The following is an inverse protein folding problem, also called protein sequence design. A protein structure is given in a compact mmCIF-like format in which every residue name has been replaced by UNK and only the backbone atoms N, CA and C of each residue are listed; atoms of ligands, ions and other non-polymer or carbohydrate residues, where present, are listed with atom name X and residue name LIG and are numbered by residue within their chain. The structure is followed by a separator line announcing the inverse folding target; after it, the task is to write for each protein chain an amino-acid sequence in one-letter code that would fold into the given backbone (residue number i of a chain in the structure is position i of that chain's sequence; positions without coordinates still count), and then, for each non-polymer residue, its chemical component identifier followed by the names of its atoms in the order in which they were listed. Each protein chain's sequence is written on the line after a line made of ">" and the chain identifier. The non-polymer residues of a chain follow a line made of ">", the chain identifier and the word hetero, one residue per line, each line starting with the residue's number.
data_IF_676275729679
#
_entry.id   IF_676275729679
#
_cell.length_a   1.000
_cell.length_b   1.000
_cell.length_c   1.000
_cell.angle_alpha   90.00
_cell.angle_beta   90.00
_cell.angle_gamma   90.00
#
_symmetry.space_group_name_H-M   'P 1'
#
loop_
_entity.id
_entity.type
_entity.pdbx_description
1 polymer ?
#
# COMPACT_ATOMS: atom_id res chain seq x y z
N UNK A 1 33.26 -10.20 -8.03
CA UNK A 1 31.78 -10.00 -7.85
C UNK A 1 31.45 -11.14 -6.86
N UNK A 2 30.62 -10.42 -6.05
CA UNK A 2 30.17 -10.60 -4.96
C UNK A 2 29.22 -11.49 -5.10
N UNK A 3 28.27 -12.71 -4.45
CA UNK A 3 26.91 -13.12 -4.88
C UNK A 3 26.80 -12.63 -3.82
N UNK A 4 25.46 -11.33 -3.90
CA UNK A 4 24.40 -11.05 -2.76
C UNK A 4 23.24 -12.68 -3.06
N UNK A 5 23.59 -12.95 -2.22
CA UNK A 5 22.24 -13.85 -1.64
C UNK A 5 21.44 -12.86 -1.42
N UNK A 6 20.37 -12.52 -2.08
CA UNK A 6 19.04 -12.41 -1.67
C UNK A 6 18.09 -13.38 -0.86
N UNK A 7 17.63 -12.59 0.10
CA UNK A 7 17.11 -12.96 0.89
C UNK A 7 15.57 -13.21 0.14
N UNK A 8 15.20 -14.14 -0.04
CA UNK A 8 13.95 -14.46 -1.25
C UNK A 8 12.75 -14.39 0.11
N UNK A 9 12.65 -14.34 1.60
CA UNK A 9 12.01 -14.29 2.64
C UNK A 9 12.01 -13.05 2.84
N UNK A 10 12.66 -11.68 2.53
CA UNK A 10 12.16 -10.41 3.11
C UNK A 10 10.99 -9.95 2.81
N UNK A 11 10.32 -9.78 3.87
CA UNK A 11 9.06 -8.75 4.16
C UNK A 11 9.59 -7.68 5.13
N UNK A 12 8.86 -6.50 4.18
CA UNK A 12 8.44 -5.42 4.32
C UNK A 12 7.13 -5.00 5.00
N UNK A 13 6.34 -3.81 5.61
CA UNK A 13 5.42 -3.55 5.79
C UNK A 13 6.07 -2.05 5.13
N UNK A 14 4.93 -1.61 3.78
CA UNK A 14 4.29 -0.08 3.36
C UNK A 14 3.04 0.63 3.62
N UNK A 15 3.35 1.51 3.60
CA UNK A 15 2.76 2.90 4.27
C UNK A 15 2.36 3.59 2.81
N UNK A 16 0.92 3.73 2.88
CA UNK A 16 0.76 4.81 1.34
C UNK A 16 -0.52 5.79 2.01
N UNK A 17 -0.02 7.06 1.38
CA UNK A 17 -1.38 7.75 1.92
C UNK A 17 -2.70 7.30 1.33
N UNK A 18 -3.80 7.25 1.54
CA UNK A 18 -5.21 6.74 0.88
C UNK A 18 -6.19 8.54 1.28
N UNK A 19 -7.18 8.06 -0.10
CA UNK A 19 -8.13 9.10 0.15
C UNK A 19 -9.36 8.74 -0.70
N UNK A 20 -10.53 9.25 -0.54
CA UNK A 20 -11.58 9.04 -1.52
C UNK A 20 -11.79 10.03 -2.96
N UNK A 21 -11.98 9.83 -3.93
CA UNK A 21 -12.23 10.48 -5.40
C UNK A 21 -13.27 11.78 -5.25
N UNK A 22 -13.92 11.67 -4.12
CA UNK A 22 -15.09 12.66 -3.34
C UNK A 22 -14.62 13.21 -2.25
N UNK A 23 -14.43 14.98 -2.74
CA UNK A 23 -13.79 15.56 -1.42
C UNK A 23 -14.82 15.45 -0.01
N UNK A 24 -16.25 15.16 0.08
CA UNK A 24 -17.08 14.56 1.09
C UNK A 24 -17.26 13.34 1.34
N UNK A 25 -16.55 12.67 0.81
CA UNK A 25 -16.37 10.78 1.05
C UNK A 25 -16.11 10.53 2.48
N UNK A 26 -16.28 9.57 2.85
CA UNK A 26 -15.60 8.98 4.05
C UNK A 26 -14.81 8.09 3.52
N UNK A 27 -13.35 8.22 3.94
CA UNK A 27 -12.34 7.46 3.25
C UNK A 27 -11.51 7.22 3.91
N UNK A 28 -10.55 6.09 3.84
CA UNK A 28 -9.22 5.64 4.31
C UNK A 28 -8.44 6.99 4.60
N UNK A 29 -7.53 6.57 5.33
CA UNK A 29 -6.40 7.59 5.26
C UNK A 29 -5.23 6.93 4.30
N UNK A 30 -5.04 5.98 4.72
CA UNK A 30 -3.93 5.34 4.75
C UNK A 30 -3.86 4.14 3.99
N UNK A 31 -2.92 3.23 3.36
CA UNK A 31 -3.56 1.73 3.00
C UNK A 31 -1.30 1.57 3.87
N UNK A 32 -1.92 0.06 3.93
CA UNK A 32 -0.70 -0.66 4.95
C UNK A 32 -0.56 -2.14 4.06
N UNK A 33 0.44 -2.50 3.25
CA UNK A 33 0.64 -3.82 2.61
C UNK A 33 1.98 -4.02 2.75
N UNK A 34 2.01 -5.41 3.02
CA UNK A 34 2.98 -6.58 2.95
C UNK A 34 3.99 -6.67 1.21
N UNK A 35 4.87 -5.44 1.23
CA UNK A 35 6.06 -6.05 -0.10
C UNK A 35 6.99 -7.07 0.24
N UNK A 36 7.34 -7.44 -0.93
CA UNK A 36 8.11 -9.08 -1.03
C UNK A 36 8.76 -8.79 -2.53
N UNK A 37 9.58 -9.48 -2.85
CA UNK A 37 10.46 -9.44 -3.97
C UNK A 37 9.46 -9.79 -5.28
N UNK A 38 8.41 -10.88 -4.46
CA UNK A 38 7.17 -11.39 -5.34
C UNK A 38 6.37 -10.71 -6.01
N UNK A 39 5.76 -9.54 -5.15
CA UNK A 39 5.20 -8.35 -5.18
C UNK A 39 5.30 -7.19 -6.15
N UNK A 40 6.81 -7.56 -5.83
CA UNK A 40 7.29 -6.00 -6.84
C UNK A 40 7.90 -6.96 -8.11
N UNK A 41 8.27 -8.27 -8.32
CA UNK A 41 8.23 -9.05 -9.26
C UNK A 41 6.83 -8.52 -10.19
N UNK A 42 5.96 -9.07 -9.81
CA UNK A 42 4.38 -8.86 -10.30
C UNK A 42 4.08 -7.55 -10.98
N UNK A 43 4.06 -6.38 -10.22
CA UNK A 43 4.42 -4.98 -10.85
C UNK A 43 5.08 -4.99 -11.73
N UNK A 44 6.49 -5.21 -11.76
CA UNK A 44 7.44 -5.06 -12.83
C UNK A 44 6.41 -5.93 -14.25
N UNK A 45 6.35 -6.87 -14.25
CA UNK A 45 5.37 -7.73 -14.64
C UNK A 45 4.34 -7.16 -15.49
N UNK A 46 3.20 -6.35 -14.94
CA UNK A 46 2.57 -5.60 -15.80
C UNK A 46 2.47 -4.22 -16.03
N UNK A 47 3.18 -3.99 -15.51
CA UNK A 47 4.13 -2.54 -16.28
C UNK A 47 4.51 -3.13 -17.98
N UNK A 48 5.32 -4.19 -17.70
CA UNK A 48 5.53 -5.01 -19.40
C UNK A 48 4.99 -5.45 -20.38
N UNK A 49 3.73 -5.75 -19.63
CA UNK A 49 2.23 -6.31 -20.39
C UNK A 49 1.31 -4.77 -20.72
N UNK A 50 1.28 -4.09 -20.22
CA UNK A 50 0.98 -2.45 -20.29
C UNK A 50 1.59 -2.26 -21.35
N UNK A 51 2.95 -1.82 -21.61
CA UNK A 51 3.42 -1.84 -22.78
C UNK A 51 3.89 -2.74 -24.00
N UNK A 52 3.43 -3.73 -23.58
CA UNK A 52 3.60 -4.84 -24.78
C UNK A 52 2.13 -4.64 -25.93
N UNK A 53 1.08 -4.29 -24.96
CA UNK A 53 -0.31 -4.51 -25.65
C UNK A 53 -0.85 -2.85 -25.49
N UNK A 54 0.02 -2.04 -25.42
CA UNK A 54 -0.45 -0.33 -25.46
C UNK A 54 -1.76 -0.26 -24.64
N UNK A 55 -1.79 -1.15 -22.98
CA UNK A 55 -2.63 -0.49 -22.30
C UNK A 55 -2.52 0.17 -21.35
N UNK A 56 -3.34 1.01 -21.26
CA UNK A 56 -2.93 2.59 -20.37
C UNK A 56 -3.11 2.25 -18.67
N UNK A 57 -3.62 1.07 -18.52
CA UNK A 57 -3.27 -0.05 -17.29
C UNK A 57 -3.77 -0.99 -17.11
N UNK A 58 -3.32 -1.98 -15.70
CA UNK A 58 -3.36 -3.33 -15.75
C UNK A 58 -4.08 -3.77 -14.42
N UNK A 59 -4.84 -4.14 -13.63
CA UNK A 59 -5.06 -4.42 -12.63
C UNK A 59 -4.92 -5.94 -12.08
N UNK A 60 -5.12 -6.12 -10.65
CA UNK A 60 -4.92 -7.62 -10.24
C UNK A 60 -5.73 -7.56 -8.66
N UNK A 61 -5.91 -8.23 -8.28
CA UNK A 61 -7.10 -8.51 -6.97
C UNK A 61 -5.96 -8.38 -5.99
N UNK A 62 -5.76 -7.38 -5.03
CA UNK A 62 -4.88 -7.32 -3.84
C UNK A 62 -5.77 -5.88 -2.72
N UNK A 63 -5.38 -6.78 -1.16
CA UNK A 63 -6.41 -6.24 -0.45
C UNK A 63 -5.31 -5.75 0.53
N UNK A 64 -4.79 -4.51 0.16
CA UNK A 64 -4.24 -3.90 1.49
C UNK A 64 -4.98 -3.37 2.98
N UNK A 65 -4.31 -3.16 3.99
CA UNK A 65 -5.18 -3.00 5.44
C UNK A 65 -5.45 -1.37 4.90
N UNK A 66 -6.82 -0.87 4.64
CA UNK A 66 -6.84 0.15 4.89
C UNK A 66 -7.34 0.53 6.67
N UNK A 67 -6.51 1.78 6.74
CA UNK A 67 -6.94 2.81 7.62
C UNK A 67 -7.58 3.98 7.84
N UNK A 68 -8.34 4.47 8.89
CA UNK A 68 -7.68 4.02 10.35
C UNK A 68 -8.70 2.87 10.63
N UNK A 69 -8.39 2.40 11.41
CA UNK A 69 -8.94 1.33 12.16
C UNK A 69 -10.66 1.05 12.05
N UNK A 70 -11.32 -0.22 11.44
CA UNK A 70 -12.46 -0.14 11.81
C UNK A 70 -13.20 0.26 10.08
N UNK A 71 -12.67 0.93 9.65
CA UNK A 71 -12.87 1.77 7.85
C UNK A 71 -13.21 0.91 7.21
N UNK A 72 -12.86 -0.61 6.80
CA UNK A 72 -12.89 -1.06 5.69
C UNK A 72 -14.23 -1.83 6.35
N UNK A 73 -14.93 -2.51 7.74
CA UNK A 73 -15.79 -2.82 7.96
C UNK A 73 -16.94 -1.66 7.95
N UNK A 74 -17.06 -0.63 7.96
CA UNK A 74 -17.80 0.95 7.73
C UNK A 74 -17.94 0.78 6.73
N UNK A 75 -16.92 1.02 5.44
CA UNK A 75 -17.35 1.06 3.92
C UNK A 75 -17.77 0.05 3.46
N UNK A 76 -17.61 -1.09 3.72
CA UNK A 76 -17.78 -2.71 3.18
C UNK A 76 -17.28 -2.77 1.80
N UNK A 77 -15.65 -2.68 2.24
CA UNK A 77 -15.00 -3.12 1.04
C UNK A 77 -15.17 -4.15 0.23
N UNK A 78 -14.76 -4.26 -0.74
CA UNK A 78 -15.04 -5.39 -1.68
C UNK A 78 -14.08 -6.15 -3.05
N UNK A 79 -13.49 -5.39 -3.27
CA UNK A 79 -12.91 -5.03 -4.45
C UNK A 79 -11.33 -4.50 -4.81
N UNK A 80 -10.66 -4.69 -3.65
CA UNK A 80 -9.49 -4.14 -3.35
C UNK A 80 -8.44 -4.73 -4.53
N UNK A 81 -7.95 -3.92 -5.60
CA UNK A 81 -7.01 -3.98 -6.07
C UNK A 81 -5.59 -3.39 -6.05
N UNK A 82 -4.88 -3.33 -6.88
CA UNK A 82 -3.64 -2.80 -7.40
C UNK A 82 -3.93 -2.41 -8.77
N UNK A 83 -3.80 -1.04 -8.97
CA UNK A 83 -3.56 -0.85 -10.54
C UNK A 83 -2.20 -0.24 -10.38
N UNK A 84 -2.19 -1.06 -12.09
CA UNK A 84 -0.36 -0.22 -12.41
C UNK A 84 -0.24 -0.10 -13.94
N UNK A 85 0.04 0.91 -13.82
CA UNK A 85 0.55 2.07 -15.05
C UNK A 85 1.45 1.78 -15.94
N UNK A 86 2.04 1.83 -17.12
CA UNK A 86 3.17 1.72 -18.45
C UNK A 86 4.35 2.56 -18.28
N UNK A 87 4.21 3.35 -17.11
CA UNK A 87 4.90 4.50 -16.50
C UNK A 87 5.72 3.68 -15.44
N UNK A 88 5.56 2.53 -14.58
CA UNK A 88 5.78 2.03 -13.48
C UNK A 88 5.17 2.73 -12.25
N UNK A 89 3.92 3.58 -12.61
CA UNK A 89 3.12 3.83 -11.50
C UNK A 89 2.41 2.85 -10.43
N UNK A 90 1.87 2.76 -9.82
CA UNK A 90 1.29 1.56 -9.36
C UNK A 90 0.30 3.00 -7.85
N UNK A 91 -1.14 2.47 -7.57
CA UNK A 91 -1.83 2.66 -6.55
C UNK A 91 -2.27 1.26 -5.75
N UNK A 92 -3.24 1.34 -5.23
CA UNK A 92 -4.11 0.90 -4.64
C UNK A 92 -5.47 1.56 -4.65
N UNK A 93 -6.75 0.51 -4.91
CA UNK A 93 -7.91 0.77 -4.90
C UNK A 93 -8.41 -0.14 -4.62
N UNK A 94 -10.18 0.34 -3.91
CA UNK A 94 -11.25 -0.31 -3.39
C UNK A 94 -12.55 0.74 -3.66
N UNK A 95 -13.72 0.01 -3.48
CA UNK A 95 -14.98 0.46 -3.70
C UNK A 95 -16.34 0.42 -2.51
N UNK A 96 -16.48 1.20 -1.56
CA UNK A 96 -17.71 1.04 -0.67
C UNK A 96 -18.74 0.65 -1.47
N UNK A 97 -19.74 -0.01 -0.47
CA UNK A 97 -20.71 -0.64 -1.22
C UNK A 97 -21.88 0.08 -1.67
N UNK A 98 -21.95 1.66 -0.54
CA UNK A 98 -22.93 2.14 -0.68
C UNK A 98 -22.68 3.68 -1.26
N UNK A 99 -21.21 4.04 -1.20
CA UNK A 99 -20.70 5.21 -1.47
C UNK A 99 -20.56 5.58 -3.39
N UNK A 100 -20.87 4.90 -4.05
CA UNK A 100 -20.51 5.46 -5.24
C UNK A 100 -19.67 6.27 -5.68
N UNK A 101 -18.28 6.40 -5.00
CA UNK A 101 -17.29 6.97 -4.98
C UNK A 101 -16.11 5.94 -5.10
N UNK A 102 -14.69 5.72 -5.04
CA UNK A 102 -13.97 4.99 -5.70
C UNK A 102 -12.73 5.56 -4.09
N UNK A 103 -11.95 4.60 -3.42
CA UNK A 103 -11.04 5.06 -2.72
C UNK A 103 -9.50 4.37 -3.16
N UNK A 104 -8.59 5.02 -2.89
CA UNK A 104 -7.44 4.85 -3.66
C UNK A 104 -6.21 5.34 -2.46
N UNK A 105 -4.92 4.49 -3.36
CA UNK A 105 -4.31 5.55 -2.22
C UNK A 105 -3.54 6.98 -3.40
N UNK A 106 -2.47 7.38 -2.68
CA UNK A 106 -1.64 8.16 -3.73
C UNK A 106 -1.05 7.27 -4.80
N UNK A 107 -0.51 7.93 -5.63
CA UNK A 107 0.36 7.27 -6.72
C UNK A 107 1.45 6.93 -6.22
N UNK A 108 2.21 5.98 -6.67
CA UNK A 108 3.68 5.15 -6.28
C UNK A 108 4.52 4.87 -7.37
N UNK A 109 5.51 4.96 -7.00
CA UNK A 109 6.12 4.77 -8.09
C UNK A 109 7.22 3.10 -7.82
N UNK A 110 7.09 2.36 -8.62
CA UNK A 110 7.80 1.02 -8.20
C UNK A 110 9.21 1.39 -8.08
N UNK A 111 9.68 2.36 -8.71
CA UNK A 111 11.26 2.25 -8.72
C UNK A 111 11.67 3.05 -6.98
N UNK A 112 10.62 3.69 -6.63
CA UNK A 112 10.94 4.49 -5.29
C UNK A 112 10.91 3.04 -4.31
N UNK A 113 9.78 2.22 -4.59
CA UNK A 113 9.02 0.80 -4.16
C UNK A 113 10.35 0.01 -3.77
N UNK A 114 11.30 0.05 -4.89
CA UNK A 114 12.29 -0.89 -4.83
C UNK A 114 13.52 -0.33 -4.35
N UNK A 115 13.99 0.81 -4.49
CA UNK A 115 14.70 1.67 -3.89
C UNK A 115 14.72 1.59 -2.04
N UNK A 116 13.51 2.05 -1.72
CA UNK A 116 13.63 1.90 0.17
C UNK A 116 13.55 0.26 0.28
N UNK A 117 12.67 -0.55 -0.40
CA UNK A 117 12.56 -2.29 -0.36
C UNK A 117 14.03 -2.87 -0.20
N UNK A 118 14.63 -1.81 -1.31
CA UNK A 118 16.65 -2.69 -1.18
C UNK A 118 17.03 -2.27 0.06
N UNK A 119 17.04 -1.02 0.57
CA UNK A 119 17.56 -0.42 1.61
C UNK A 119 16.70 -1.30 2.85
N UNK A 120 16.12 -1.41 3.18
CA UNK A 120 14.87 -1.81 4.41
C UNK A 120 15.60 -3.48 4.98
N UNK A 121 15.87 -3.76 5.85
CA UNK A 121 15.84 -4.64 6.94
C UNK A 121 14.24 -5.55 6.77
N UNK A 122 14.26 -6.64 7.37
CA UNK A 122 13.12 -7.66 7.16
C UNK A 122 12.08 -6.93 8.37
N UNK A 123 11.23 -6.98 8.25
CA UNK A 123 10.13 -6.38 8.95
C UNK A 123 10.04 -4.80 9.18
N UNK A 124 10.84 -3.88 8.23
CA UNK A 124 11.16 -2.91 8.57
C UNK A 124 9.40 -2.29 8.25
N UNK A 125 8.94 -1.13 8.24
CA UNK A 125 7.95 0.03 8.05
C UNK A 125 8.17 0.69 6.96
N UNK A 126 7.75 1.29 5.72
CA UNK A 126 8.18 2.14 4.95
C UNK A 126 7.36 3.02 4.42
N UNK A 127 7.28 4.22 4.54
CA UNK A 127 6.48 5.06 4.21
C UNK A 127 7.11 5.70 2.27
N UNK A 128 5.75 5.71 1.49
CA UNK A 128 5.98 5.40 0.29
C UNK A 128 6.25 7.64 0.20
N UNK A 129 5.35 8.07 0.75
CA UNK A 129 5.47 9.37 0.87
C UNK A 129 6.04 9.96 2.34
N UNK A 130 6.74 11.12 2.61
CA UNK A 130 7.62 11.71 3.17
C UNK A 130 6.95 12.85 3.79
N UNK A 131 5.67 12.33 4.30
CA UNK A 131 4.26 12.90 5.40
C UNK A 131 4.53 12.74 6.53
N UNK A 132 5.10 13.54 7.55
CA UNK A 132 5.39 12.80 8.93
C UNK A 132 3.67 12.94 9.45
N UNK A 133 2.77 13.26 9.13
CA UNK A 133 1.20 13.12 9.33
C UNK A 133 0.89 11.80 9.41
N UNK A 134 1.45 11.24 8.12
CA UNK A 134 0.93 9.76 7.62
C UNK A 134 1.83 8.69 8.74
N UNK A 135 2.71 9.39 9.07
CA UNK A 135 3.26 8.65 9.96
C UNK A 135 2.84 8.10 11.51
N UNK A 136 2.17 9.79 12.00
CA UNK A 136 1.80 9.29 13.04
C UNK A 136 0.13 8.93 13.37
N UNK A 137 -0.61 9.18 12.03
CA UNK A 137 -1.70 8.39 11.67
C UNK A 137 -1.89 6.74 11.99
N UNK A 138 -0.67 6.66 11.09
CA UNK A 138 -0.19 4.69 11.31
C UNK A 138 0.30 4.31 12.41
N UNK A 139 1.18 5.16 13.62
CA UNK A 139 1.68 4.95 14.61
C UNK A 139 -0.28 4.81 15.94
N UNK A 140 -0.91 5.85 15.73
CA UNK A 140 -2.15 5.77 16.18
C UNK A 140 -2.91 4.19 16.42
N UNK A 141 -2.93 3.73 15.28
CA UNK A 141 -3.70 2.63 15.02
C UNK A 141 -3.10 0.91 15.18
N UNK A 142 -1.65 1.17 14.73
CA UNK A 142 -0.94 0.51 15.20
C UNK A 142 0.36 -0.03 15.90
N UNK A 143 0.32 1.24 16.78
CA UNK A 143 1.61 1.20 17.95
C UNK A 143 0.10 0.15 19.16
N UNK A 144 0.68 -0.86 19.97
CA UNK A 144 0.43 -1.32 21.09
C UNK A 144 0.28 0.22 21.94
N UNK A 145 -1.14 -0.04 22.48
CA UNK A 145 -1.28 1.22 23.59
C UNK A 145 -0.18 0.16 24.70
N UNK A 146 0.71 0.66 25.46
CA UNK A 146 1.69 0.63 26.67
C UNK A 146 0.57 0.26 27.65
N UNK A 147 0.67 -1.33 27.89
CA UNK A 147 -0.29 -1.87 29.10
C UNK A 147 -0.06 -0.44 30.59
N UNK A 148 -1.65 -0.10 30.41
CA UNK A 148 -1.66 0.71 31.63
C UNK A 148 -1.29 -0.43 32.41
N UNK A 149 -0.15 0.55 33.76
CA UNK A 149 0.18 -0.48 34.18
C UNK A 149 -0.72 -0.71 34.93
N UNK A 150 -1.21 -1.55 35.66
CA UNK A 150 -2.47 -2.35 36.22
C UNK A 150 -2.35 -2.07 37.77
N UNK A 151 -3.54 -0.99 38.02
CA UNK A 151 -3.68 -0.61 39.18
C UNK A 151 -3.39 -1.26 40.54
N UNK A 152 -2.68 -1.16 41.07
CA UNK A 152 -2.27 -2.45 42.15
C UNK A 152 -2.74 -1.92 43.62
#
# INVERSE_FOLDING_TARGET
>A
MSNQSFNTKKTARVVIEASGTSESAEAPTYAAFDVTHSFIGKLARLVAVCKAYELTEARFACYPAWGPGGIEEELRLQNGEVVVQPDGTFRFADYPSDGGYIIQTSSAQIAVLMEKFGSAADGDVLFLADDPSLHARYAEDYEPIADEPALA
#
